data_IF_701366385584
#
_entry.id   IF_701366385584
#
_cell.length_a   1.000
_cell.length_b   1.000
_cell.length_c   1.000
_cell.angle_alpha   90.00
_cell.angle_beta   90.00
_cell.angle_gamma   90.00
#
_symmetry.space_group_name_H-M   'P 1'
#
loop_
_entity.id
_entity.type
_entity.pdbx_description
1 polymer ?
#
# COMPACT_ATOMS: atom_id res chain seq x y z
N UNK A 1 7.87 -7.77 23.67
CA UNK A 1 7.13 -7.56 23.62
C UNK A 1 5.92 -8.64 22.61
N UNK A 2 4.70 -8.54 23.54
CA UNK A 2 3.97 -9.84 22.58
C UNK A 2 3.53 -9.61 20.98
N UNK A 3 3.45 -10.71 20.31
CA UNK A 3 3.55 -10.73 19.09
C UNK A 3 2.40 -9.89 18.43
N UNK A 4 1.32 -9.99 19.22
CA UNK A 4 -0.12 -9.51 18.80
C UNK A 4 -0.19 -7.66 18.77
N UNK A 5 0.80 -6.96 19.00
CA UNK A 5 0.88 -5.58 19.20
C UNK A 5 1.76 -5.21 18.51
N UNK A 6 2.16 -5.60 17.68
CA UNK A 6 3.48 -5.13 16.70
C UNK A 6 2.67 -4.19 15.58
N UNK A 7 3.23 -3.06 15.84
CA UNK A 7 2.98 -1.94 14.95
C UNK A 7 3.82 -2.09 13.61
N UNK A 8 3.27 -1.78 12.79
CA UNK A 8 3.74 -1.61 10.99
C UNK A 8 2.96 -0.40 10.25
N UNK A 9 3.55 -0.45 9.36
CA UNK A 9 2.94 0.52 8.56
C UNK A 9 2.54 0.43 7.60
N UNK A 10 0.92 0.73 6.59
CA UNK A 10 0.47 0.57 5.37
C UNK A 10 1.39 1.41 5.06
N UNK A 11 2.28 0.95 4.05
CA UNK A 11 2.24 2.88 3.20
C UNK A 11 1.38 2.12 1.20
N UNK A 12 1.47 3.92 0.59
CA UNK A 12 1.17 3.76 -0.79
C UNK A 12 2.46 4.33 -1.53
N UNK A 13 3.15 4.23 -2.43
CA UNK A 13 4.40 4.46 -3.31
C UNK A 13 4.26 4.75 -4.57
N UNK A 14 4.76 5.77 -5.19
CA UNK A 14 4.45 6.21 -5.96
C UNK A 14 5.56 5.62 -7.06
N UNK A 15 4.77 4.81 -8.12
CA UNK A 15 6.16 4.02 -8.84
C UNK A 15 6.78 5.02 -10.06
N UNK A 16 6.46 6.21 -10.11
CA UNK A 16 6.66 7.39 -11.48
C UNK A 16 6.07 7.01 -12.66
N UNK A 17 5.50 5.69 -12.92
CA UNK A 17 5.25 4.90 -14.29
C UNK A 17 4.00 5.11 -14.36
N UNK A 18 3.28 5.45 -15.39
CA UNK A 18 1.87 5.65 -16.38
C UNK A 18 1.65 4.61 -17.09
N UNK A 19 0.22 4.51 -16.95
CA UNK A 19 -0.96 3.42 -17.76
C UNK A 19 -0.82 4.17 -19.19
N UNK A 20 -0.68 3.58 -19.89
CA UNK A 20 -1.39 4.04 -21.67
C UNK A 20 -2.15 5.34 -21.50
N UNK A 21 -3.40 5.36 -20.74
CA UNK A 21 -4.19 6.52 -20.39
C UNK A 21 -3.81 7.42 -19.71
N UNK A 22 -2.51 7.33 -18.92
CA UNK A 22 -1.72 8.65 -18.20
C UNK A 22 -2.18 8.53 -17.17
N UNK A 23 -2.64 7.20 -16.80
CA UNK A 23 -3.26 7.21 -15.44
C UNK A 23 -1.74 6.60 -14.39
N UNK A 24 -1.10 7.32 -13.36
CA UNK A 24 -0.17 6.50 -12.14
C UNK A 24 -0.49 5.57 -11.80
N UNK A 25 0.35 4.94 -12.00
CA UNK A 25 0.66 3.46 -11.34
C UNK A 25 1.69 3.45 -9.92
N UNK A 26 0.43 3.44 -8.88
CA UNK A 26 0.96 2.99 -7.36
C UNK A 26 1.59 1.68 -6.72
N UNK A 27 1.77 1.23 -5.83
CA UNK A 27 2.22 0.11 -5.27
C UNK A 27 1.35 0.45 -3.71
N UNK A 28 0.81 -0.50 -3.26
CA UNK A 28 0.26 -0.20 -2.14
C UNK A 28 0.67 -2.07 -1.30
N UNK A 29 1.48 -1.45 0.07
CA UNK A 29 2.32 -2.23 0.81
C UNK A 29 2.17 -1.94 2.25
N UNK A 30 2.95 -3.32 3.02
CA UNK A 30 3.30 -3.19 4.61
C UNK A 30 4.45 -3.13 4.73
N UNK A 31 5.27 -2.87 5.84
CA UNK A 31 6.17 -2.95 6.31
C UNK A 31 6.35 -3.13 8.04
N UNK A 32 6.81 -4.10 8.65
CA UNK A 32 7.31 -3.37 10.30
C UNK A 32 8.33 -2.40 10.58
N UNK A 33 9.18 -2.16 9.68
CA UNK A 33 10.28 -1.37 9.73
C UNK A 33 9.91 -0.41 8.83
N UNK A 34 10.82 0.81 9.25
CA UNK A 34 11.11 2.17 8.17
C UNK A 34 10.82 2.03 6.71
N UNK A 35 9.98 2.58 6.03
CA UNK A 35 9.59 2.81 4.95
C UNK A 35 10.71 2.93 4.33
N UNK A 36 11.52 3.97 4.34
CA UNK A 36 12.39 4.12 3.52
C UNK A 36 13.66 2.87 3.50
N UNK A 37 13.76 1.99 4.43
CA UNK A 37 14.72 1.23 4.38
C UNK A 37 13.60 -0.26 3.09
N UNK A 38 12.32 0.14 3.60
CA UNK A 38 11.46 -0.43 3.05
C UNK A 38 11.35 -0.79 1.45
N UNK A 39 11.71 0.86 1.17
CA UNK A 39 11.97 1.14 -0.57
C UNK A 39 13.04 1.13 -1.46
N UNK A 40 14.37 1.07 -0.02
CA UNK A 40 15.61 0.61 -0.59
C UNK A 40 15.65 -0.66 -0.92
N UNK A 41 15.11 -1.27 -0.31
CA UNK A 41 14.94 -3.03 -0.78
C UNK A 41 14.03 -3.58 -1.53
N UNK A 42 13.23 -2.64 -2.09
CA UNK A 42 12.61 -2.35 -3.28
C UNK A 42 12.83 -2.24 -4.63
N UNK A 43 14.20 -1.64 -4.33
CA UNK A 43 14.70 -0.77 -5.49
C UNK A 43 15.96 -1.77 -5.68
N UNK A 44 15.59 -2.71 -7.11
CA UNK A 44 16.12 -3.82 -7.41
C UNK A 44 16.61 -3.04 -8.43
N UNK A 45 18.06 -3.91 -9.62
CA UNK A 45 18.04 -3.85 -10.76
C UNK A 45 16.89 -4.21 -11.56
N UNK A 46 15.63 -4.25 -11.48
CA UNK A 46 14.49 -4.85 -12.47
C UNK A 46 13.36 -2.93 -12.30
N UNK A 47 13.70 -2.34 -11.69
CA UNK A 47 12.77 -1.10 -11.25
C UNK A 47 13.90 0.36 -11.70
N UNK A 48 13.52 0.79 -12.84
CA UNK A 48 14.37 2.08 -13.59
C UNK A 48 14.27 2.83 -12.95
N UNK A 49 13.27 3.66 -11.53
CA UNK A 49 12.84 4.48 -10.59
C UNK A 49 12.73 4.77 -9.14
N UNK A 50 13.40 5.38 -8.37
CA UNK A 50 12.75 5.17 -7.22
C UNK A 50 11.39 5.19 -6.56
N UNK A 51 10.65 4.60 -5.85
CA UNK A 51 9.73 4.79 -5.37
C UNK A 51 9.69 6.08 -4.79
N UNK A 52 8.52 6.76 -4.42
CA UNK A 52 8.22 8.05 -3.57
C UNK A 52 7.41 7.80 -2.56
N UNK A 53 7.11 8.06 -1.50
CA UNK A 53 5.94 8.12 -0.40
C UNK A 53 4.80 9.13 -0.73
N UNK A 54 3.63 7.98 -1.42
CA UNK A 54 2.48 9.03 -1.29
C UNK A 54 1.66 9.25 0.11
N UNK A 55 1.77 8.12 0.45
CA UNK A 55 1.05 8.01 1.85
C UNK A 55 1.36 6.74 2.89
N UNK A 56 1.07 6.97 4.13
CA UNK A 56 1.66 6.12 4.95
C UNK A 56 0.71 6.17 6.40
N UNK A 57 0.81 5.10 6.83
CA UNK A 57 -0.22 4.93 8.32
C UNK A 57 0.36 4.07 9.11
N UNK A 58 0.62 4.17 10.41
CA UNK A 58 0.62 3.56 11.52
C UNK A 58 -0.58 2.74 11.75
N UNK A 59 0.10 1.18 11.93
CA UNK A 59 -1.49 0.56 12.48
C UNK A 59 -1.02 -0.72 13.39
N UNK A 60 -1.76 -1.28 14.14
CA UNK A 60 -1.48 -2.63 14.68
C UNK A 60 -1.84 -3.88 14.00
N UNK A 61 -2.60 -3.50 13.14
CA UNK A 61 -3.70 -4.52 12.11
C UNK A 61 -3.08 -4.38 10.70
N UNK A 62 -1.74 -3.77 10.38
CA UNK A 62 -1.25 -3.42 9.06
C UNK A 62 -1.18 -4.68 7.67
N UNK A 63 -1.24 -5.84 8.35
CA UNK A 63 -1.47 -7.60 7.43
C UNK A 63 -3.35 -7.33 7.22
N UNK A 64 -4.10 -7.17 8.18
CA UNK A 64 -5.29 -7.34 7.74
C UNK A 64 -6.21 -6.36 7.05
N UNK A 65 -5.30 -4.60 7.25
CA UNK A 65 -5.83 -3.97 6.55
C UNK A 65 -5.16 -3.69 4.89
N UNK A 66 -4.18 -4.61 4.78
CA UNK A 66 -3.60 -4.28 3.39
C UNK A 66 -4.39 -5.49 2.33
N UNK A 67 -4.55 -6.70 3.25
CA UNK A 67 -5.38 -7.77 2.54
C UNK A 67 -6.66 -7.33 2.14
N UNK A 68 -7.62 -6.48 3.41
CA UNK A 68 -8.93 -5.64 3.13
C UNK A 68 -8.51 -4.88 1.31
N UNK A 69 -7.71 -4.11 1.65
CA UNK A 69 -7.32 -2.97 0.40
C UNK A 69 -7.26 -3.79 -0.39
N UNK A 70 -6.31 -4.85 -0.74
CA UNK A 70 -5.68 -5.50 -2.00
C UNK A 70 -7.29 -6.20 -2.90
N UNK A 71 -8.19 -6.44 -1.76
CA UNK A 71 -9.27 -7.67 -2.40
C UNK A 71 -10.40 -6.00 -2.40
N UNK A 72 -10.51 -5.17 -2.16
CA UNK A 72 -11.61 -4.26 -2.52
C UNK A 72 -11.47 -3.75 -3.17
N UNK A 73 -9.85 -3.28 -3.84
CA UNK A 73 -9.18 -2.68 -4.75
C UNK A 73 -8.61 -3.52 -6.11
N UNK A 74 -8.87 -4.28 -6.05
CA UNK A 74 -8.50 -5.21 -7.13
C UNK A 74 -9.24 -5.27 -8.27
N UNK A 75 -10.30 -4.21 -8.47
CA UNK A 75 -10.84 -3.72 -10.08
C UNK A 75 -9.61 -2.71 -10.45
N UNK A 76 -8.78 -2.28 -9.92
CA UNK A 76 -8.04 -0.94 -10.21
C UNK A 76 -6.63 -1.86 -9.97
N UNK A 77 -6.31 -2.97 -10.09
CA UNK A 77 -4.86 -3.80 -10.23
C UNK A 77 -4.25 -4.16 -11.32
N UNK A 78 -3.27 -3.08 -11.55
CA UNK A 78 -2.08 -3.81 -13.14
C UNK A 78 -2.01 -5.09 -13.23
N UNK A 79 -1.90 -6.15 -12.25
CA UNK A 79 -1.42 -7.56 -12.40
C UNK A 79 -2.30 -8.29 -11.31
N UNK A 80 -3.16 -9.25 -11.49
CA UNK A 80 -3.50 -10.13 -9.89
C UNK A 80 -2.48 -10.40 -9.35
N UNK A 81 -2.04 -10.77 -9.92
CA UNK A 81 -0.17 -11.58 -9.13
C UNK A 81 0.71 -10.52 -8.17
N UNK A 82 0.55 -9.07 -8.25
CA UNK A 82 0.94 -8.06 -8.07
C UNK A 82 0.70 -6.92 -7.87
N UNK A 83 1.24 -6.38 -6.41
CA UNK A 83 0.40 -4.95 -5.85
C UNK A 83 0.69 -3.83 -5.90
N UNK A 84 -0.04 -3.86 -7.51
CA UNK A 84 0.35 -2.66 -8.30
C UNK A 84 -1.03 -2.51 -8.73
N UNK A 85 -1.55 -0.76 -8.19
CA UNK A 85 -2.60 -0.18 -8.82
C UNK A 85 -2.54 0.99 -9.45
N UNK A 86 -3.57 1.02 -10.01
CA UNK A 86 -3.57 2.42 -10.88
C UNK A 86 -4.38 3.60 -9.56
N UNK A 87 -3.54 4.92 -9.49
CA UNK A 87 -3.87 5.80 -8.65
C UNK A 87 -5.72 6.30 -8.31
N UNK A 88 -6.02 6.05 -9.32
CA UNK A 88 -7.49 6.07 -9.28
C UNK A 88 -8.54 5.46 -8.22
N UNK A 89 -7.88 4.53 -7.53
CA UNK A 89 -8.13 3.66 -6.02
C UNK A 89 -7.97 4.71 -4.98
N UNK A 90 -6.79 5.53 -4.66
CA UNK A 90 -6.67 6.09 -4.49
C UNK A 90 -7.77 7.02 -3.17
N UNK A 91 -8.94 7.44 -3.89
CA UNK A 91 -10.04 8.38 -3.50
C UNK A 91 -10.48 7.64 -2.75
N UNK A 92 -10.64 6.48 -2.52
CA UNK A 92 -11.33 5.49 -1.93
C UNK A 92 -10.67 5.13 -0.50
N UNK A 93 -9.11 5.45 -0.74
CA UNK A 93 -8.40 4.87 0.53
C UNK A 93 -9.38 5.36 2.25
N UNK A 94 -9.24 7.20 2.23
CA UNK A 94 -9.71 7.31 3.52
C UNK A 94 -10.75 6.92 4.25
N UNK A 95 -11.88 6.51 3.16
CA UNK A 95 -13.09 5.77 3.80
C UNK A 95 -12.97 3.95 4.18
N UNK A 96 -11.94 3.61 3.14
CA UNK A 96 -12.01 2.21 3.48
C UNK A 96 -10.84 1.96 5.03
N UNK A 97 -10.08 3.05 5.05
CA UNK A 97 -8.85 2.92 6.10
C UNK A 97 -10.05 3.31 7.55
N UNK A 98 -11.33 4.51 7.56
CA UNK A 98 -12.02 4.49 8.88
C UNK A 98 -13.14 3.66 9.05
N UNK A 99 -13.63 2.71 7.85
CA UNK A 99 -14.29 1.84 8.23
C UNK A 99 -13.53 0.41 8.66
N UNK A 100 -12.46 0.28 8.15
CA UNK A 100 -11.71 -0.76 8.31
C UNK A 100 -10.93 -0.75 9.90
N UNK A 101 -10.82 0.53 10.27
CA UNK A 101 -10.73 0.94 12.12
C UNK A 101 -11.99 0.95 12.80
N UNK A 102 -13.28 1.20 12.21
CA UNK A 102 -14.32 1.31 13.14
C UNK A 102 -14.47 -0.39 13.74
N UNK A 103 -14.55 -0.89 12.19
CA UNK A 103 -14.30 -2.65 12.54
C UNK A 103 -13.30 -3.16 13.48
N UNK A 104 -12.48 -3.09 13.72
CA UNK A 104 -11.22 -3.27 14.30
C UNK A 104 -11.49 -3.12 15.70
N UNK A 105 -12.16 -1.66 16.31
CA UNK A 105 -12.47 -0.99 17.51
C UNK A 105 -13.30 -1.24 18.26
N UNK A 106 -14.06 -2.48 17.30
CA UNK A 106 -15.40 -2.78 17.77
C UNK A 106 -15.16 -4.35 18.81
#
# INVERSE_FOLDING_TARGET
>A
MPSWRRIGTLYVLSTGLYTADQVEIVKIGITTGPVDKRITQLYTTGVPFRFTVVSQLETTNYSKLEQALHCLLDRYRINKSREFFTAHCLKFLPDLIAIHRQIEEM
#
